data_IF_435135290335
#
_entry.id   IF_435135290335
#
_cell.length_a   1.000
_cell.length_b   1.000
_cell.length_c   1.000
_cell.angle_alpha   90.00
_cell.angle_beta   90.00
_cell.angle_gamma   90.00
#
_symmetry.space_group_name_H-M   'P 1'
#
loop_
_entity.id
_entity.type
_entity.pdbx_description
1 polymer ?
#
# COMPACT_ATOMS: atom_id res chain seq x y z
N UNK A 1 -6.79 19.59 -2.80
CA UNK A 1 -5.86 18.76 -3.57
C UNK A 1 -7.02 17.85 -4.42
N UNK A 2 -6.87 18.04 -5.62
CA UNK A 2 -7.48 17.06 -6.48
C UNK A 2 -6.95 15.61 -6.69
N UNK A 3 -6.99 14.79 -5.98
CA UNK A 3 -5.97 13.20 -6.92
C UNK A 3 -6.97 12.73 -7.99
N UNK A 4 -8.12 12.88 -8.24
CA UNK A 4 -8.90 12.27 -9.42
C UNK A 4 -8.23 13.34 -10.86
N UNK A 5 -7.88 14.68 -10.52
CA UNK A 5 -7.38 15.20 -11.82
C UNK A 5 -5.85 14.85 -12.21
N UNK A 6 -5.73 14.38 -11.30
CA UNK A 6 -3.56 14.19 -11.76
C UNK A 6 -3.78 12.79 -12.35
N UNK A 7 -2.17 13.27 -13.62
CA UNK A 7 -1.98 12.33 -14.34
C UNK A 7 -1.63 10.51 -14.01
N UNK A 8 -1.44 9.37 -14.60
CA UNK A 8 -1.33 8.25 -13.48
C UNK A 8 0.34 8.42 -13.52
N UNK A 9 1.18 9.60 -14.35
CA UNK A 9 2.37 9.29 -13.63
C UNK A 9 2.77 10.27 -12.74
N UNK A 10 1.85 11.42 -12.32
CA UNK A 10 1.48 12.02 -11.53
C UNK A 10 1.37 11.28 -10.37
N UNK A 11 0.50 10.44 -10.45
CA UNK A 11 -0.65 9.43 -9.06
C UNK A 11 0.88 8.45 -8.58
N UNK A 12 1.39 7.96 -9.78
CA UNK A 12 2.66 6.79 -9.35
C UNK A 12 3.49 7.56 -8.30
N UNK A 13 4.33 8.84 -8.66
CA UNK A 13 4.92 9.26 -7.98
C UNK A 13 4.53 9.55 -6.45
N UNK A 14 3.25 10.60 -6.45
CA UNK A 14 2.60 10.65 -5.20
C UNK A 14 2.62 9.45 -4.51
N UNK A 15 2.42 8.10 -5.14
CA UNK A 15 1.97 6.98 -4.46
C UNK A 15 3.00 5.54 -4.21
N UNK A 16 4.31 6.51 -5.02
CA UNK A 16 5.98 6.10 -4.38
C UNK A 16 6.26 5.45 -2.83
N UNK A 17 6.51 6.73 -2.27
CA UNK A 17 6.67 6.88 -0.83
C UNK A 17 5.88 6.30 0.63
N UNK A 18 4.20 5.78 -0.20
CA UNK A 18 3.41 5.23 0.34
C UNK A 18 3.71 3.60 0.14
N UNK A 19 3.91 3.22 -1.08
CA UNK A 19 4.39 2.24 -1.12
C UNK A 19 5.69 1.40 -0.29
N UNK A 20 6.67 2.16 -0.54
CA UNK A 20 7.96 1.46 -0.45
C UNK A 20 8.02 1.57 1.13
N UNK A 21 7.34 2.86 1.95
CA UNK A 21 6.60 2.52 3.42
C UNK A 21 6.08 1.29 3.74
N UNK A 22 5.54 0.80 3.16
CA UNK A 22 4.49 -0.48 3.57
C UNK A 22 5.04 -1.50 3.36
N UNK A 23 6.23 -1.98 1.98
CA UNK A 23 7.24 -2.84 1.80
C UNK A 23 7.90 -3.30 2.93
N UNK A 24 8.86 -1.60 3.51
CA UNK A 24 9.42 -1.74 4.16
C UNK A 24 9.04 -2.38 5.56
N UNK A 25 8.52 -1.79 5.79
CA UNK A 25 7.47 -2.34 7.48
C UNK A 25 6.91 -3.31 7.38
N UNK A 26 6.32 -3.83 6.22
CA UNK A 26 5.96 -5.18 6.52
C UNK A 26 6.56 -6.15 6.28
N UNK A 27 7.88 -5.91 5.59
CA UNK A 27 9.30 -6.62 6.03
C UNK A 27 9.69 -7.14 6.99
N UNK A 28 9.89 -6.20 8.24
CA UNK A 28 10.32 -5.41 9.54
C UNK A 28 9.06 -5.34 10.08
N UNK A 29 8.08 -6.21 10.15
CA UNK A 29 6.76 -6.01 10.89
C UNK A 29 6.53 -5.07 12.14
N UNK A 30 7.20 -4.25 11.60
CA UNK A 30 6.81 -2.40 12.38
C UNK A 30 5.53 -1.91 11.82
N UNK A 31 4.43 -2.82 12.92
CA UNK A 31 3.15 -1.91 13.01
C UNK A 31 2.89 -0.46 13.19
N UNK A 32 3.99 0.15 13.69
CA UNK A 32 3.69 1.56 13.79
C UNK A 32 4.07 2.45 12.70
N UNK A 33 5.15 1.56 11.91
CA UNK A 33 5.64 2.27 10.51
C UNK A 33 4.28 1.48 9.64
N UNK A 34 4.10 0.84 9.44
CA UNK A 34 2.91 0.31 8.48
C UNK A 34 2.01 0.92 8.42
N UNK A 35 1.53 1.46 10.04
CA UNK A 35 0.06 2.04 9.45
C UNK A 35 0.41 3.83 9.75
N UNK A 36 1.27 4.25 9.65
CA UNK A 36 2.18 5.54 9.42
C UNK A 36 0.76 6.85 9.10
N UNK A 37 0.48 5.93 7.58
CA UNK A 37 0.07 6.80 6.76
C UNK A 37 -1.33 6.42 6.29
N UNK A 38 -2.08 5.57 7.70
CA UNK A 38 -3.59 5.32 7.35
C UNK A 38 -4.63 6.21 7.84
N UNK A 39 -5.95 6.04 6.46
CA UNK A 39 -6.98 7.08 7.15
C UNK A 39 -7.46 6.36 8.15
N UNK A 40 -8.30 7.05 8.90
CA UNK A 40 -8.74 6.82 10.45
C UNK A 40 -9.82 5.81 10.09
N UNK A 41 -10.18 5.73 8.90
CA UNK A 41 -11.27 4.77 8.59
C UNK A 41 -10.21 3.12 8.44
N UNK A 42 -9.17 3.67 7.93
CA UNK A 42 -8.46 2.27 7.66
C UNK A 42 -7.86 1.67 8.87
N UNK A 43 -7.82 2.79 9.78
CA UNK A 43 -7.05 2.55 10.95
C UNK A 43 -7.90 1.29 11.87
N UNK A 44 -9.15 1.57 11.90
CA UNK A 44 -10.17 0.75 12.72
C UNK A 44 -9.96 -0.71 12.23
N UNK A 45 -10.07 -1.13 11.04
CA UNK A 45 -9.87 -2.44 10.79
C UNK A 45 -8.16 -2.67 10.97
N UNK A 46 -7.34 -2.26 10.89
CA UNK A 46 -6.06 -2.45 11.20
C UNK A 46 -5.55 -2.97 12.60
N UNK A 47 -6.31 -3.97 13.56
CA UNK A 47 -5.33 -3.94 14.73
C UNK A 47 -3.97 -4.53 14.52
N UNK A 48 -3.28 -4.42 15.94
CA UNK A 48 -1.91 -4.96 15.87
C UNK A 48 -1.84 -6.37 15.95
N UNK A 49 -3.05 -6.81 16.70
CA UNK A 49 -2.90 -8.84 16.63
C UNK A 49 -3.02 -8.78 15.75
N UNK A 50 -4.59 -9.03 14.55
CA UNK A 50 -4.63 -9.31 13.53
C UNK A 50 -3.56 -8.82 12.59
N UNK A 51 -3.04 -8.32 12.37
CA UNK A 51 -1.67 -7.94 11.55
C UNK A 51 -0.70 -8.56 11.86
N UNK A 52 -0.08 -8.78 13.07
CA UNK A 52 1.12 -9.42 13.64
C UNK A 52 0.34 -10.99 13.35
N UNK A 53 -0.81 -11.50 12.92
CA UNK A 53 -0.99 -12.84 13.04
C UNK A 53 -0.78 -13.11 11.21
N UNK A 54 -1.07 -12.01 10.69
CA UNK A 54 -0.78 -12.10 9.05
C UNK A 54 0.65 -12.03 8.56
N UNK A 55 1.32 -11.35 9.34
CA UNK A 55 2.68 -11.26 9.02
C UNK A 55 3.35 -12.58 9.46
N UNK A 56 2.95 -13.34 10.18
CA UNK A 56 3.40 -14.38 10.93
C UNK A 56 3.30 -15.96 10.10
N UNK A 57 2.03 -15.40 9.13
CA UNK A 57 1.51 -16.98 8.56
C UNK A 57 1.31 -16.43 7.25
N UNK A 58 1.44 -15.59 6.33
CA UNK A 58 1.59 -15.13 4.89
C UNK A 58 2.88 -14.66 4.82
N UNK A 59 3.97 -15.70 3.89
CA UNK A 59 4.97 -15.12 3.43
C UNK A 59 5.07 -14.36 2.33
N UNK A 60 4.00 -13.88 1.46
CA UNK A 60 3.98 -13.08 0.38
C UNK A 60 3.59 -11.64 0.78
N UNK A 61 3.66 -11.14 2.22
CA UNK A 61 3.72 -10.18 2.62
C UNK A 61 4.97 -9.20 3.55
N UNK A 62 5.69 -10.19 3.76
CA UNK A 62 6.99 -10.58 4.20
C UNK A 62 8.29 -10.49 3.78
N UNK A 63 8.71 -10.79 2.64
CA UNK A 63 9.73 -10.61 2.07
C UNK A 63 9.33 -10.47 1.07
N UNK A 64 9.03 -9.09 0.88
CA UNK A 64 9.00 -8.16 -0.51
C UNK A 64 10.01 -7.71 -1.45
N UNK A 65 10.28 -7.63 -2.69
CA UNK A 65 11.68 -6.93 -3.47
C UNK A 65 11.40 -5.46 -2.89
N UNK A 66 12.51 -5.27 -2.58
CA UNK A 66 12.25 -3.14 -2.82
C UNK A 66 11.75 -2.60 -3.91
N UNK A 67 12.27 -3.37 -5.41
CA UNK A 67 11.91 -2.59 -6.16
C UNK A 67 10.42 -3.56 -6.86
N UNK A 68 9.83 -2.77 -7.76
CA UNK A 68 8.36 -3.21 -8.12
C UNK A 68 8.27 -1.91 -9.28
N UNK A 69 6.82 -2.46 -9.91
CA UNK A 69 6.43 -1.80 -11.11
C UNK A 69 5.38 -1.13 -11.08
N UNK A 70 4.72 -0.24 -11.03
CA UNK A 70 3.24 0.51 -11.13
C UNK A 70 3.01 -0.05 -12.77
N UNK A 71 1.74 0.04 -12.63
CA UNK A 71 1.49 -0.23 -14.36
C UNK A 71 0.46 0.25 -14.30
N UNK A 72 -0.34 0.72 -13.29
CA UNK A 72 -2.17 1.34 -13.72
C UNK A 72 -2.70 2.16 -12.80
N UNK A 73 -3.29 2.97 -12.59
CA UNK A 73 -4.64 3.50 -11.86
C UNK A 73 -5.91 3.28 -12.28
N UNK A 74 -6.84 3.11 -10.89
CA UNK A 74 -7.74 3.40 -11.05
C UNK A 74 -8.53 4.77 -10.24
N UNK A 75 -9.44 5.36 -10.86
CA UNK A 75 -10.04 6.41 -10.17
C UNK A 75 -11.84 6.06 -9.70
N UNK A 76 -11.83 5.87 -8.17
CA UNK A 76 -13.37 5.34 -8.03
C UNK A 76 -13.69 6.16 -6.75
N UNK A 77 -15.35 7.06 -6.81
CA UNK A 77 -15.45 7.88 -5.63
C UNK A 77 -14.28 8.83 -5.74
N UNK A 78 -13.91 9.20 -4.47
CA UNK A 78 -12.93 9.99 -4.06
C UNK A 78 -11.32 9.61 -4.33
N UNK A 79 -11.34 8.41 -4.51
CA UNK A 79 -9.95 8.16 -4.02
C UNK A 79 -9.31 7.54 -5.27
N UNK A 80 -8.23 7.05 -5.75
CA UNK A 80 -7.24 6.70 -7.02
C UNK A 80 -6.70 5.16 -6.48
N UNK A 81 -6.56 4.60 -6.93
CA UNK A 81 -5.95 2.85 -6.74
C UNK A 81 -4.88 2.58 -7.67
N UNK A 82 -3.62 2.44 -7.17
CA UNK A 82 -2.30 2.37 -7.80
C UNK A 82 -2.33 0.31 -7.71
N UNK A 83 -1.85 0.47 -8.91
CA UNK A 83 -1.98 -1.21 -9.33
C UNK A 83 -0.14 -1.48 -9.72
N UNK A 84 -0.03 -2.11 -8.66
CA UNK A 84 1.65 -2.36 -8.73
C UNK A 84 1.91 -3.62 -8.81
N UNK A 85 2.93 -4.17 -9.64
CA UNK A 85 3.53 -5.46 -9.71
C UNK A 85 4.60 -5.75 -9.17
N UNK A 86 4.29 -6.74 -7.94
CA UNK A 86 5.69 -6.90 -6.92
C UNK A 86 5.89 -8.34 -6.93
N UNK A 87 6.75 -8.71 -6.51
CA UNK A 87 7.77 -10.00 -6.61
C UNK A 87 7.96 -9.95 -4.56
N UNK A 88 8.71 -11.39 -4.79
CA UNK A 88 9.06 -11.59 -3.35
C UNK A 88 9.97 -12.32 -3.61
N UNK A 89 11.26 -12.37 -2.35
CA UNK A 89 12.39 -12.77 -1.86
C UNK A 89 12.24 -13.89 -2.07
N UNK A 90 10.92 -14.87 -1.40
CA UNK A 90 10.80 -16.16 -0.79
C UNK A 90 10.20 -17.05 -1.57
N UNK A 91 9.00 -16.13 -2.25
CA UNK A 91 7.90 -16.94 -3.06
C UNK A 91 8.03 -16.56 -4.31
N UNK A 92 8.33 -17.70 -5.52
CA UNK A 92 8.24 -17.60 -6.76
C UNK A 92 7.06 -16.58 -6.98
N UNK A 93 6.98 -16.01 -8.42
CA UNK A 93 5.88 -15.26 -9.20
C UNK A 93 5.54 -13.88 -9.24
N UNK A 94 4.42 -13.68 -9.52
CA UNK A 94 4.51 -12.07 -9.55
C UNK A 94 3.18 -11.78 -9.16
N UNK A 95 2.55 -10.81 -8.01
CA UNK A 95 1.72 -10.67 -6.82
C UNK A 95 1.51 -9.33 -7.70
N UNK A 96 -0.03 -8.95 -7.45
CA UNK A 96 -0.94 -7.68 -7.60
C UNK A 96 -0.96 -6.76 -6.21
N UNK A 97 0.05 -5.57 -5.97
CA UNK A 97 -0.04 -4.85 -5.37
C UNK A 97 -1.73 -3.84 -5.43
N UNK A 98 -2.03 -3.33 -4.30
CA UNK A 98 -3.14 -2.16 -4.66
C UNK A 98 -3.19 -1.54 -3.57
N UNK A 99 -2.45 -0.15 -4.04
CA UNK A 99 -3.00 1.11 -2.60
C UNK A 99 -3.52 2.10 -3.29
N UNK A 100 -4.45 2.18 -2.46
CA UNK A 100 -6.03 2.81 -2.07
C UNK A 100 -5.22 4.47 -1.75
N UNK A 101 -5.33 5.05 -2.34
CA UNK A 101 -5.20 6.59 -2.02
C UNK A 101 -6.27 7.32 -1.96
N UNK A 102 -6.31 8.88 -0.85
CA UNK A 102 -7.24 9.49 -0.82
C UNK A 102 -7.13 10.48 -0.21
N UNK A 103 -7.76 11.40 0.36
CA UNK A 103 -7.38 13.02 1.08
C UNK A 103 -8.26 12.79 2.05
N UNK A 104 -7.89 13.31 3.77
CA UNK A 104 -8.44 13.41 4.80
C UNK A 104 -7.62 14.40 5.71
N UNK A 105 -8.72 14.82 6.33
CA UNK A 105 -7.91 16.69 6.55
C UNK A 105 -6.75 17.67 5.61
N UNK A 106 -6.99 17.32 4.10
CA UNK A 106 -6.21 18.15 3.65
C UNK A 106 -4.98 17.34 3.30
N UNK A 107 -4.83 15.74 3.77
CA UNK A 107 -3.59 15.05 3.86
C UNK A 107 -4.16 14.18 2.52
N UNK A 108 -2.95 13.76 1.71
CA UNK A 108 -3.44 12.35 1.32
C UNK A 108 -2.90 11.00 1.98
N UNK A 109 -3.76 10.43 2.32
CA UNK A 109 -3.43 9.13 3.19
C UNK A 109 -3.88 7.96 2.53
N UNK A 110 -3.77 6.29 3.21
CA UNK A 110 -3.89 5.67 2.63
C UNK A 110 -4.66 4.80 3.00
N UNK A 111 -6.08 4.31 2.41
CA UNK A 111 -7.27 4.13 2.19
C UNK A 111 -7.32 2.40 2.17
N UNK A 112 -6.27 1.85 1.57
CA UNK A 112 -6.58 0.41 0.95
C UNK A 112 -5.33 0.10 0.58
N UNK A 113 -4.62 -1.26 1.34
CA UNK A 113 -3.13 -1.79 0.58
C UNK A 113 -3.46 -2.67 1.08
N UNK A 114 -3.50 -3.93 -0.29
CA UNK A 114 -3.39 -5.46 -0.07
C UNK A 114 -2.29 -5.72 -1.34
N UNK A 115 -2.05 -7.04 -1.54
CA UNK A 115 -0.65 -7.54 -2.39
C UNK A 115 -1.73 -9.51 -2.27
N UNK A 116 -2.04 -9.79 -3.34
CA UNK A 116 -2.27 -11.06 -3.73
C UNK A 116 -1.88 -11.42 -5.34
#
# INVERSE_FOLDING_TARGET
MNLLAKTDEEIFEIGKPFWENLVRSSNLKDYGGFTRDFSTQMLFGANEVELGKQWANNKIITNLHETYNPFGTLRRGDHVTVLIKQTNKEVAGEFLGRLVLGVEDGEIKVFGATIY
#
